data_IF_701080262037
#
_entry.id   IF_701080262037
#
_cell.length_a   1.000
_cell.length_b   1.000
_cell.length_c   1.000
_cell.angle_alpha   90.00
_cell.angle_beta   90.00
_cell.angle_gamma   90.00
#
_symmetry.space_group_name_H-M   'P 1'
#
loop_
_entity.id
_entity.type
_entity.pdbx_description
1 polymer ?
#
# COMPACT_ATOMS: atom_id res chain seq x y z
N UNK A 1 -17.08 16.09 6.41
CA UNK A 1 -17.09 16.21 8.27
C UNK A 1 -16.38 16.23 8.97
N UNK A 2 -14.80 16.32 8.90
CA UNK A 2 -14.20 16.35 9.90
C UNK A 2 -13.47 17.72 10.24
N UNK A 3 -13.98 19.07 9.01
CA UNK A 3 -13.85 20.18 8.63
C UNK A 3 -12.90 20.46 8.01
N UNK A 4 -11.72 19.70 7.10
CA UNK A 4 -10.73 19.61 5.88
C UNK A 4 -11.27 20.34 5.33
N UNK A 5 -12.54 20.24 4.61
CA UNK A 5 -13.10 20.94 3.19
C UNK A 5 -12.78 22.67 3.79
N UNK A 6 -13.64 22.57 5.06
CA UNK A 6 -13.89 23.75 5.47
C UNK A 6 -12.50 24.71 5.70
N UNK A 7 -11.48 24.14 6.38
CA UNK A 7 -9.94 24.80 6.61
C UNK A 7 -9.28 25.07 5.11
N UNK A 8 -9.42 24.47 4.15
CA UNK A 8 -8.98 23.96 3.26
C UNK A 8 -9.60 25.11 2.17
N UNK A 9 -10.90 25.24 2.25
CA UNK A 9 -11.97 26.23 1.52
C UNK A 9 -11.30 28.10 1.89
N UNK A 10 -11.20 28.26 3.06
CA UNK A 10 -10.77 29.26 4.12
C UNK A 10 -9.07 29.50 3.71
N UNK A 11 -8.31 28.30 3.90
CA UNK A 11 -6.78 28.57 3.01
C UNK A 11 -6.27 28.85 1.71
N UNK A 12 -7.52 28.37 1.13
CA UNK A 12 -6.85 29.21 -0.42
C UNK A 12 -8.18 30.22 -0.85
N UNK A 13 -8.79 31.37 -0.04
CA UNK A 13 -9.39 31.94 -0.25
C UNK A 13 -8.70 33.29 -0.82
N UNK A 14 -9.36 33.84 -1.90
CA UNK A 14 -8.55 34.84 -2.82
C UNK A 14 -7.21 34.03 -4.09
N UNK A 15 -7.69 32.69 -4.22
CA UNK A 15 -7.01 32.11 -5.34
C UNK A 15 -8.12 31.78 -5.96
N UNK A 16 -8.10 31.10 -6.91
CA UNK A 16 -8.43 30.79 -8.57
C UNK A 16 -8.47 29.15 -8.53
N UNK A 17 -9.36 28.32 -7.87
CA UNK A 17 -9.30 26.86 -8.01
C UNK A 17 -10.69 26.38 -8.08
N UNK A 18 -9.99 24.95 -8.42
CA UNK A 18 -11.44 24.45 -9.29
C UNK A 18 -11.35 22.89 -8.84
N UNK A 19 -12.62 22.33 -8.25
CA UNK A 19 -12.92 21.02 -7.68
C UNK A 19 -13.27 20.15 -8.52
N UNK A 20 -12.42 18.87 -8.38
CA UNK A 20 -12.61 17.31 -9.13
C UNK A 20 -12.77 16.66 -7.68
N UNK A 21 -14.27 16.18 -7.67
CA UNK A 21 -14.91 15.38 -6.16
C UNK A 21 -14.79 13.80 -7.23
N UNK A 22 -15.04 12.92 -5.66
CA UNK A 22 -15.44 11.86 -5.97
C UNK A 22 -14.44 10.31 -6.63
N UNK A 23 -12.92 10.75 -6.42
CA UNK A 23 -12.46 9.76 -6.59
C UNK A 23 -12.39 8.73 -5.68
N UNK A 24 -12.53 7.47 -5.99
CA UNK A 24 -13.19 6.33 -4.81
C UNK A 24 -11.84 5.36 -4.43
N UNK A 25 -12.06 4.17 -3.25
CA UNK A 25 -11.02 3.90 -3.39
C UNK A 25 -10.19 2.62 -5.00
N UNK A 26 -9.22 2.37 -5.25
CA UNK A 26 -8.75 1.98 -6.21
C UNK A 26 -9.11 2.69 -7.81
N UNK A 27 -8.51 4.29 -7.49
CA UNK A 27 -8.63 4.79 -8.35
C UNK A 27 -8.99 4.62 -10.29
N UNK A 28 -9.90 4.79 -10.35
CA UNK A 28 -10.43 4.31 -11.43
C UNK A 28 -9.75 5.06 -13.09
N UNK A 29 -9.20 4.58 -14.02
CA UNK A 29 -8.49 5.55 -15.36
C UNK A 29 -9.72 5.87 -15.57
N UNK A 30 -10.89 6.05 -16.22
CA UNK A 30 -11.53 6.71 -17.24
C UNK A 30 -12.23 7.87 -16.25
N UNK A 31 -12.46 7.64 -14.55
CA UNK A 31 -12.70 8.60 -14.17
C UNK A 31 -12.11 9.81 -14.31
N UNK A 32 -10.12 9.44 -14.07
CA UNK A 32 -9.16 9.96 -14.01
C UNK A 32 -8.81 10.76 -15.07
N UNK A 33 -9.50 10.31 -16.36
CA UNK A 33 -9.32 10.62 -17.48
C UNK A 33 -9.92 11.97 -17.77
N UNK A 34 -11.62 12.09 -17.27
CA UNK A 34 -12.50 13.26 -16.78
C UNK A 34 -11.49 14.26 -16.23
N UNK A 35 -10.77 14.21 -15.49
CA UNK A 35 -9.84 14.86 -14.21
C UNK A 35 -8.60 15.57 -14.90
N UNK A 36 -8.25 14.40 -16.33
CA UNK A 36 -7.34 15.02 -17.16
C UNK A 36 -7.72 16.30 -18.14
N UNK A 37 -8.55 15.80 -18.99
CA UNK A 37 -9.95 16.86 -19.45
C UNK A 37 -9.56 18.10 -19.04
N UNK A 38 -10.29 17.89 -17.73
CA UNK A 38 -10.48 19.59 -17.12
C UNK A 38 -9.78 20.00 -16.77
N UNK A 39 -8.28 19.17 -16.07
CA UNK A 39 -6.70 19.85 -16.44
C UNK A 39 -6.36 20.96 -17.14
N UNK A 40 -6.74 20.20 -18.79
CA UNK A 40 -6.14 20.99 -19.52
C UNK A 40 -7.01 22.10 -20.69
N UNK A 41 -8.03 21.92 -20.42
CA UNK A 41 -9.54 22.40 -20.87
C UNK A 41 -9.57 24.13 -19.91
N UNK A 42 -8.63 24.04 -18.59
CA UNK A 42 -9.04 24.94 -17.46
C UNK A 42 -7.26 25.51 -17.10
N UNK A 43 -6.56 25.02 -18.03
CA UNK A 43 -5.02 25.47 -17.63
C UNK A 43 -4.60 24.85 -16.30
N UNK A 44 -5.14 24.32 -15.85
CA UNK A 44 -4.46 24.03 -14.48
C UNK A 44 -3.08 23.82 -14.43
N UNK A 45 -2.21 24.63 -13.45
CA UNK A 45 -0.54 24.37 -13.41
C UNK A 45 -0.56 24.02 -11.97
N UNK A 46 -1.28 23.69 -11.15
CA UNK A 46 -0.53 22.57 -9.77
C UNK A 46 -1.78 22.09 -9.29
N UNK A 47 -1.66 20.59 -8.63
CA UNK A 47 -2.59 19.78 -8.27
C UNK A 47 -2.77 19.79 -6.68
N UNK A 48 -3.45 19.53 -6.21
CA UNK A 48 -3.73 19.63 -4.87
C UNK A 48 -4.77 17.95 -3.93
N UNK A 49 -4.21 16.98 -4.13
CA UNK A 49 -4.62 16.14 -3.48
C UNK A 49 -5.34 16.06 -2.07
N UNK A 50 -6.44 16.38 -1.77
CA UNK A 50 -7.21 16.23 -0.67
C UNK A 50 -8.08 14.95 0.07
N UNK A 51 -7.01 13.80 0.34
CA UNK A 51 -7.88 12.37 0.42
C UNK A 51 -7.13 11.35 1.32
N UNK A 52 -7.24 10.08 1.17
CA UNK A 52 -6.57 9.04 1.35
C UNK A 52 -5.14 9.10 0.51
N UNK A 53 -4.92 7.44 0.41
CA UNK A 53 -3.93 7.20 -1.02
C UNK A 53 -4.08 7.41 -2.22
N UNK A 54 -5.40 6.84 -2.32
CA UNK A 54 -6.33 6.67 -3.87
C UNK A 54 -6.09 7.52 -4.55
N UNK A 55 -6.61 8.67 -3.54
CA UNK A 55 -6.83 10.32 -4.11
C UNK A 55 -5.61 10.61 -4.38
N UNK A 56 -4.33 10.65 -4.07
CA UNK A 56 -3.14 10.96 -4.18
C UNK A 56 -2.43 9.90 -5.18
N UNK A 57 -2.29 8.74 -5.46
CA UNK A 57 -2.43 8.09 -6.88
C UNK A 57 -2.68 8.47 -7.94
N UNK A 58 -4.58 8.69 -7.80
CA UNK A 58 -5.33 9.21 -8.55
C UNK A 58 -4.33 10.51 -9.09
N UNK A 59 -4.22 11.35 -8.46
CA UNK A 59 -3.87 12.64 -8.74
C UNK A 59 -2.46 13.08 -9.05
N UNK A 60 -1.63 11.69 -8.96
CA UNK A 60 -0.34 11.46 -9.16
C UNK A 60 -0.45 11.34 -11.15
N UNK A 61 -1.20 10.20 -11.24
CA UNK A 61 -2.18 9.80 -12.48
C UNK A 61 -2.43 10.79 -13.28
N UNK A 62 -3.26 11.74 -12.92
CA UNK A 62 -3.71 13.23 -13.42
C UNK A 62 -2.67 13.94 -13.81
N UNK A 63 -1.57 14.65 -13.11
CA UNK A 63 -0.01 14.88 -13.32
C UNK A 63 0.36 14.61 -14.13
N UNK A 64 0.52 13.35 -14.06
CA UNK A 64 1.87 12.75 -15.78
C UNK A 64 0.79 12.58 -16.69
N UNK A 65 -0.34 12.00 -16.71
CA UNK A 65 -1.32 12.00 -17.77
C UNK A 65 -1.42 13.36 -18.71
N UNK A 66 -1.33 14.57 -17.55
CA UNK A 66 -2.04 15.46 -18.57
C UNK A 66 -0.77 16.68 -19.14
N UNK A 67 0.61 15.89 -19.36
CA UNK A 67 1.82 16.17 -19.66
C UNK A 67 1.92 14.83 -20.54
N UNK A 68 1.48 13.67 -20.77
CA UNK A 68 2.01 12.63 -21.39
C UNK A 68 1.64 13.02 -23.06
N UNK A 69 2.68 12.60 -23.58
CA UNK A 69 2.40 12.92 -25.55
C UNK A 69 2.12 11.98 -26.55
N UNK A 70 1.86 10.58 -25.30
CA UNK A 70 1.21 9.52 -26.65
C UNK A 70 -0.37 9.45 -26.77
N UNK A 71 -0.60 8.37 -26.97
CA UNK A 71 -2.03 8.48 -27.37
C UNK A 71 -3.28 7.86 -26.30
N UNK A 72 -2.63 7.28 -25.94
CA UNK A 72 -3.32 6.49 -24.54
C UNK A 72 -2.64 6.49 -23.28
N UNK A 73 -2.66 7.21 -22.27
CA UNK A 73 -2.13 7.53 -21.19
C UNK A 73 -1.85 6.77 -20.22
N UNK A 74 -2.62 4.79 -20.63
CA UNK A 74 -2.85 4.30 -19.87
C UNK A 74 -1.57 3.29 -20.71
N UNK A 75 -0.54 3.60 -21.34
CA UNK A 75 0.63 3.32 -21.43
C UNK A 75 1.81 3.44 -20.57
N UNK A 76 1.74 4.60 -19.63
CA UNK A 76 2.47 4.69 -18.84
C UNK A 76 2.22 3.59 -17.61
N UNK A 77 1.63 2.88 -17.47
CA UNK A 77 1.32 1.80 -16.25
C UNK A 77 1.48 0.21 -16.97
N UNK A 78 0.47 0.31 -18.69
CA UNK A 78 0.78 -1.29 -19.01
C UNK A 78 1.82 -1.14 -19.59
N UNK A 79 2.41 -0.42 -20.48
CA UNK A 79 4.43 -0.21 -21.35
C UNK A 79 5.38 0.36 -20.53
N UNK A 80 5.29 0.56 -19.47
CA UNK A 80 6.04 1.29 -18.78
C UNK A 80 6.45 2.66 -19.83
N UNK A 81 5.30 3.68 -20.68
CA UNK A 81 5.88 4.45 -21.21
C UNK A 81 6.45 5.92 -20.88
N UNK A 82 7.62 6.21 -20.92
CA UNK A 82 8.36 7.65 -20.63
C UNK A 82 7.62 8.87 -19.92
N UNK A 83 7.81 9.13 -19.09
CA UNK A 83 6.91 10.10 -18.93
C UNK A 83 8.23 11.81 -18.71
N UNK A 84 8.01 12.51 -19.73
CA UNK A 84 8.86 13.61 -19.56
C UNK A 84 8.35 14.94 -18.95
N UNK A 85 7.23 14.98 -18.19
CA UNK A 85 6.79 15.85 -17.56
C UNK A 85 5.39 15.61 -16.83
N UNK A 86 5.38 15.87 -15.77
CA UNK A 86 4.20 16.21 -15.00
C UNK A 86 3.99 17.29 -14.28
N UNK A 87 2.54 17.34 -13.67
CA UNK A 87 2.09 18.91 -13.05
C UNK A 87 2.49 18.98 -11.40
N UNK A 88 3.25 19.68 -10.69
CA UNK A 88 3.13 19.81 -9.08
C UNK A 88 1.91 19.73 -8.69
N UNK A 89 2.72 18.78 -7.77
CA UNK A 89 1.15 18.63 -6.71
C UNK A 89 1.47 18.53 -5.16
N UNK A 90 0.34 18.94 -4.73
CA UNK A 90 0.67 18.80 -3.57
C UNK A 90 -0.68 17.91 -2.68
N UNK A 91 -0.23 17.05 -1.47
CA UNK A 91 -1.16 16.68 -0.72
C UNK A 91 -1.97 17.03 1.00
N UNK A 92 -3.13 16.86 1.26
CA UNK A 92 -3.30 16.99 2.42
C UNK A 92 -4.08 15.82 2.57
N UNK A 93 -2.91 14.37 3.60
CA UNK A 93 -3.44 13.05 3.99
C UNK A 93 -4.74 13.14 5.05
N UNK A 94 -5.72 12.50 4.51
CA UNK A 94 -6.83 12.07 5.66
C UNK A 94 -6.63 11.00 6.03
N UNK A 95 -6.07 9.89 5.18
CA UNK A 95 -6.02 8.62 5.59
C UNK A 95 -4.69 7.61 5.47
N UNK A 96 -3.96 7.88 6.69
CA UNK A 96 -2.50 7.27 6.33
C UNK A 96 -2.58 5.43 6.08
N UNK A 97 -1.85 4.94 5.50
CA UNK A 97 -1.97 3.41 4.96
C UNK A 97 -0.40 3.19 3.56
N UNK A 98 -0.70 3.63 2.81
CA UNK A 98 -0.17 3.83 1.38
C UNK A 98 1.17 4.43 1.70
N UNK A 99 1.50 5.36 2.34
CA UNK A 99 2.58 6.25 2.01
C UNK A 99 2.90 6.75 0.62
N UNK A 100 1.89 7.39 -0.06
CA UNK A 100 1.77 7.47 -1.22
C UNK A 100 1.90 9.13 -1.39
N UNK A 101 2.02 9.99 -0.25
CA UNK A 101 1.90 11.10 0.05
C UNK A 101 3.66 11.73 0.18
N UNK A 102 4.28 10.75 0.41
CA UNK A 102 6.12 10.92 0.39
C UNK A 102 6.99 9.93 -0.68
N UNK A 103 5.53 9.34 -1.70
CA UNK A 103 6.55 8.23 -2.92
C UNK A 103 6.28 9.11 -3.86
N UNK A 104 7.18 8.33 -4.98
CA UNK A 104 6.70 8.54 -6.23
C UNK A 104 5.92 7.43 -7.20
N UNK A 105 5.40 6.66 -6.21
CA UNK A 105 4.51 5.54 -6.50
C UNK A 105 3.15 5.96 -6.42
N UNK A 106 1.90 5.38 -7.86
CA UNK A 106 0.94 5.38 -8.03
C UNK A 106 0.84 3.81 -8.59
N UNK A 107 -0.87 4.28 -8.31
CA UNK A 107 -1.35 2.48 -9.05
C UNK A 107 -2.99 2.91 -9.13
N UNK A 108 -3.31 2.42 -10.20
CA UNK A 108 -4.57 2.76 -11.19
C UNK A 108 -5.43 1.76 -11.34
N UNK A 109 -6.41 1.24 -11.56
CA UNK A 109 -7.13 0.68 -12.05
C UNK A 109 -7.98 0.81 -13.44
N UNK A 110 -7.90 -0.16 -14.47
CA UNK A 110 -8.86 -0.11 -15.49
C UNK A 110 -9.38 -1.85 -15.75
N UNK A 111 -10.54 -1.59 -16.10
CA UNK A 111 -11.32 -3.06 -15.64
C UNK A 111 -10.46 -4.22 -14.77
N UNK A 112 -10.00 -5.33 -15.00
CA UNK A 112 -9.14 -6.43 -14.34
C UNK A 112 -7.81 -6.15 -14.43
N UNK A 113 -7.83 -5.21 -14.54
CA UNK A 113 -6.66 -4.55 -14.61
C UNK A 113 -5.99 -3.68 -13.06
N UNK A 114 -5.09 -3.77 -12.12
CA UNK A 114 -4.79 -2.43 -11.22
C UNK A 114 -3.24 -2.85 -11.33
N UNK A 115 -2.89 -1.55 -12.16
CA UNK A 115 -0.84 -1.51 -12.10
C UNK A 115 -0.99 -0.23 -11.44
N UNK A 116 0.63 -0.36 -11.13
CA UNK A 116 1.73 0.69 -10.83
C UNK A 116 2.55 1.31 -12.01
N UNK A 117 2.94 2.34 -11.51
CA UNK A 117 3.99 3.26 -11.95
C UNK A 117 4.64 4.06 -10.98
N UNK A 118 6.26 3.75 -11.38
CA UNK A 118 6.89 4.71 -10.20
C UNK A 118 7.66 6.40 -11.18
N UNK A 119 7.89 7.15 -10.93
CA UNK A 119 8.53 8.04 -12.16
C UNK A 119 8.43 9.48 -10.34
N UNK A 120 10.16 9.92 -10.41
CA UNK A 120 9.66 10.86 -9.35
C UNK A 120 9.42 12.56 -9.91
N UNK A 121 8.98 12.37 -11.02
CA UNK A 121 8.10 13.64 -11.30
C UNK A 121 6.96 13.54 -10.58
N UNK A 122 6.12 12.93 -10.45
CA UNK A 122 4.82 12.54 -9.55
C UNK A 122 4.84 12.40 -8.38
N UNK A 123 6.32 12.78 -7.33
CA UNK A 123 6.17 13.02 -6.31
C UNK A 123 5.51 14.35 -5.89
N UNK A 124 5.32 13.80 -4.30
CA UNK A 124 4.25 15.74 -3.70
C UNK A 124 5.21 16.24 -3.62
N UNK A 125 5.55 17.80 -3.64
CA UNK A 125 6.32 18.67 -3.44
C UNK A 125 6.14 18.87 -2.07
N UNK A 126 4.66 18.76 -1.57
CA UNK A 126 4.59 19.10 -0.12
C UNK A 126 3.57 18.34 0.45
N UNK A 127 2.81 17.66 1.45
CA UNK A 127 2.55 16.52 2.88
C UNK A 127 1.75 17.29 3.85
N UNK A 128 0.93 17.73 3.96
CA UNK A 128 -0.18 18.05 5.11
C UNK A 128 -0.51 17.10 5.83
N UNK A 129 0.31 16.45 7.47
CA UNK A 129 0.25 15.58 7.55
C UNK A 129 -0.53 15.80 9.01
N UNK A 130 -2.20 16.05 9.48
CA UNK A 130 -2.59 16.55 10.56
C UNK A 130 -3.58 14.95 11.20
N UNK A 131 -2.72 14.59 11.80
CA UNK A 131 -3.53 13.54 12.97
C UNK A 131 -4.89 13.63 13.35
N UNK A 132 -5.73 14.68 13.38
CA UNK A 132 -6.77 15.15 13.46
C UNK A 132 -7.83 14.42 12.41
N UNK A 133 -7.34 14.81 11.63
CA UNK A 133 -7.95 14.31 10.19
C UNK A 133 -8.65 13.29 10.11
N UNK A 134 -7.96 12.21 11.20
CA UNK A 134 -8.18 10.97 10.85
C UNK A 134 -9.80 10.21 12.01
N UNK A 135 -9.65 11.03 13.01
CA UNK A 135 -10.80 10.99 13.95
C UNK A 135 -11.92 10.36 13.63
N UNK A 136 -12.27 10.81 12.53
CA UNK A 136 -13.45 10.59 11.42
C UNK A 136 -13.50 9.35 10.66
N UNK A 137 -12.44 8.41 10.66
CA UNK A 137 -12.05 7.16 10.03
C UNK A 137 -12.82 5.99 10.66
N UNK A 138 -13.36 5.92 10.30
CA UNK A 138 -14.45 4.34 10.60
C UNK A 138 -13.06 2.92 10.91
N UNK A 139 -13.66 2.27 12.03
CA UNK A 139 -12.29 1.07 12.01
C UNK A 139 -11.83 0.36 11.37
N UNK A 140 -12.66 0.21 10.22
CA UNK A 140 -12.33 -0.45 9.15
C UNK A 140 -11.31 -0.21 8.55
N UNK A 141 -11.06 1.23 8.13
CA UNK A 141 -10.09 1.88 7.72
C UNK A 141 -9.01 2.59 8.49
N UNK A 142 -9.07 2.49 9.66
CA UNK A 142 -8.16 2.61 10.33
C UNK A 142 -7.37 0.96 10.42
N UNK A 143 -8.25 0.28 10.76
CA UNK A 143 -7.76 -1.45 10.66
C UNK A 143 -6.91 -1.87 9.28
N UNK A 144 -7.38 -1.42 7.81
CA UNK A 144 -6.59 -1.45 6.89
C UNK A 144 -5.57 -0.50 6.38
N UNK A 145 -5.05 0.71 7.25
CA UNK A 145 -4.10 1.51 7.03
C UNK A 145 -3.23 1.27 7.78
N UNK A 146 -3.42 0.09 9.50
CA UNK A 146 -1.90 -0.29 10.10
C UNK A 146 -1.47 -1.60 9.32
N UNK A 147 -2.64 -2.53 8.73
CA UNK A 147 -1.98 -3.72 8.46
C UNK A 147 -1.49 -3.33 6.73
N UNK A 148 -1.68 -2.56 5.80
CA UNK A 148 -1.45 -1.85 4.76
C UNK A 148 0.21 -1.43 4.92
N UNK A 149 0.42 -0.01 5.68
CA UNK A 149 2.01 0.34 6.45
C UNK A 149 2.10 -1.28 6.92
N UNK A 150 1.96 -2.31 8.11
CA UNK A 150 2.91 -3.02 8.35
C UNK A 150 3.18 -3.91 6.93
N UNK A 151 2.46 -4.22 6.12
CA UNK A 151 2.92 -5.01 4.91
C UNK A 151 3.78 -4.65 4.23
N UNK A 152 4.03 -3.24 3.70
CA UNK A 152 4.76 -2.28 3.22
C UNK A 152 6.17 -2.43 3.82
N UNK A 153 6.10 -2.58 5.19
CA UNK A 153 7.66 -2.41 6.02
C UNK A 153 7.97 -4.27 5.40
N UNK A 154 7.07 -5.19 5.88
CA UNK A 154 8.04 -6.15 5.57
C UNK A 154 8.21 -6.90 4.30
N UNK A 155 8.10 -6.33 3.51
CA UNK A 155 8.10 -6.75 2.13
C UNK A 155 9.70 -5.85 1.75
N UNK A 156 9.59 -5.16 2.79
CA UNK A 156 11.39 -4.54 2.33
C UNK A 156 12.42 -4.75 3.18
N UNK A 157 11.41 -5.77 4.24
CA UNK A 157 12.78 -5.73 5.54
C UNK A 157 12.54 -7.31 5.22
N UNK A 158 11.75 -8.62 5.21
CA UNK A 158 11.68 -9.88 4.78
C UNK A 158 12.32 -10.16 3.73
N UNK A 159 13.50 -10.27 3.18
CA UNK A 159 14.59 -10.13 2.11
C UNK A 159 15.16 -11.30 2.60
N UNK A 160 16.41 -11.32 1.11
CA UNK A 160 17.63 -12.12 1.77
C UNK A 160 18.73 -11.16 2.40
N UNK A 161 19.57 -11.48 2.97
CA UNK A 161 20.74 -10.97 4.14
C UNK A 161 21.47 -10.04 3.21
N UNK A 162 21.79 -8.38 3.69
CA UNK A 162 23.07 -7.95 3.13
C UNK A 162 23.63 -6.95 3.90
N UNK A 163 23.36 -7.08 5.09
CA UNK A 163 23.91 -6.24 6.00
C UNK A 163 23.49 -5.23 5.85
N UNK A 164 21.90 -4.92 5.64
CA UNK A 164 21.40 -3.96 5.90
C UNK A 164 20.96 -3.30 7.59
N UNK A 165 21.55 -3.39 8.31
CA UNK A 165 21.47 -3.17 9.69
C UNK A 165 20.62 -1.88 10.15
N UNK A 166 20.71 -0.86 9.29
CA UNK A 166 20.23 0.45 9.46
C UNK A 166 18.75 0.74 9.21
N UNK A 167 18.62 0.09 7.71
CA UNK A 167 17.05 -0.83 7.20
C UNK A 167 16.38 -1.29 8.07
N UNK A 168 17.00 -2.67 8.77
CA UNK A 168 16.53 -3.24 9.79
C UNK A 168 16.25 -2.79 10.92
N UNK A 169 16.55 -2.10 11.73
CA UNK A 169 16.62 -1.61 12.80
C UNK A 169 15.34 -0.69 12.75
N UNK A 170 15.19 0.81 11.66
CA UNK A 170 14.17 1.32 10.93
C UNK A 170 13.13 0.47 10.90
N UNK A 171 13.00 -0.38 10.42
CA UNK A 171 12.00 -1.33 10.01
C UNK A 171 11.27 -2.04 10.94
N UNK A 172 12.40 -2.69 12.01
CA UNK A 172 11.42 -3.47 13.07
C UNK A 172 11.43 -2.23 14.29
N UNK A 173 11.56 -0.75 14.42
CA UNK A 173 11.27 0.19 15.33
C UNK A 173 9.67 0.79 14.49
N UNK A 174 9.58 0.39 13.11
CA UNK A 174 8.35 0.82 12.76
C UNK A 174 7.36 -0.09 13.17
N UNK A 175 7.32 -1.25 13.17
CA UNK A 175 6.76 -2.69 13.16
C UNK A 175 6.23 -2.57 14.45
N UNK A 176 6.49 -2.50 15.30
CA UNK A 176 6.79 -2.02 16.87
C UNK A 176 5.68 -1.24 17.08
N UNK A 177 6.05 0.56 16.64
CA UNK A 177 5.28 1.09 16.42
C UNK A 177 3.50 0.92 16.06
N UNK A 178 3.84 0.42 14.50
CA UNK A 178 2.03 0.04 14.07
C UNK A 178 1.84 -1.24 15.34
N UNK A 179 2.33 -2.27 15.88
CA UNK A 179 1.89 -3.23 16.35
C UNK A 179 1.38 -2.05 18.35
N UNK A 180 2.05 -1.42 18.85
CA UNK A 180 1.82 -1.14 20.15
C UNK A 180 0.52 0.11 19.62
N UNK A 181 0.40 1.00 18.58
CA UNK A 181 -0.26 1.82 18.36
C UNK A 181 -2.00 1.33 17.62
N UNK A 182 -1.74 0.31 16.78
CA UNK A 182 -3.04 -0.02 15.84
C UNK A 182 -3.96 -0.41 16.68
N UNK A 183 -4.00 -1.44 17.74
CA UNK A 183 -4.95 -1.40 18.61
C UNK A 183 -5.50 -0.52 19.67
N UNK A 184 -4.71 0.68 19.74
CA UNK A 184 -4.54 1.51 20.64
C UNK A 184 -5.97 2.68 19.52
N UNK A 185 -5.55 2.90 18.44
CA UNK A 185 -6.14 3.51 17.85
C UNK A 185 -7.44 2.85 16.96
N UNK A 186 -7.71 1.73 17.51
CA UNK A 186 -9.27 1.56 17.68
C UNK A 186 -10.05 1.79 18.55
N UNK A 187 -9.17 1.57 19.77
CA UNK A 187 -9.87 1.82 21.18
C UNK A 187 -10.07 3.27 21.73
N UNK A 188 -8.99 3.99 21.39
CA UNK A 188 -8.90 5.57 21.61
C UNK A 188 -8.65 6.16 20.56
N UNK A 189 -10.05 6.64 19.44
CA UNK A 189 -10.22 6.82 18.23
C UNK A 189 -9.78 8.45 17.85
N UNK A 190 -9.60 9.05 19.18
CA UNK A 190 -9.11 10.52 19.33
C UNK A 190 -8.10 10.75 19.79
N UNK A 191 -7.52 9.91 20.32
CA UNK A 191 -5.90 10.01 20.81
C UNK A 191 -5.04 10.76 19.82
N UNK A 192 -4.72 11.75 20.12
CA UNK A 192 -4.06 12.58 18.57
C UNK A 192 -2.38 11.77 18.63
N UNK A 193 -1.71 11.51 20.45
CA UNK A 193 -0.56 10.48 19.57
C UNK A 193 -0.26 9.69 19.72
N UNK A 194 -1.63 8.54 19.45
CA UNK A 194 -1.75 7.35 18.96
C UNK A 194 -1.54 7.53 17.30
N UNK A 195 -2.57 8.33 16.95
CA UNK A 195 -2.79 8.74 15.68
C UNK A 195 -2.05 9.46 14.85
N UNK A 196 -1.06 10.35 15.32
CA UNK A 196 0.14 10.85 14.82
C UNK A 196 1.38 10.05 14.55
N UNK A 197 1.96 8.80 15.79
CA UNK A 197 2.47 7.96 15.43
C UNK A 197 2.18 6.68 14.38
N UNK A 198 0.93 6.76 14.39
CA UNK A 198 0.12 5.89 13.41
C UNK A 198 0.22 6.55 11.32
N UNK A 199 0.34 7.74 11.84
CA UNK A 199 0.16 8.37 10.28
C UNK A 199 1.78 8.53 9.94
N UNK A 200 2.88 9.32 10.88
CA UNK A 200 4.07 9.19 10.98
C UNK A 200 4.63 7.61 10.46
N UNK A 201 4.63 6.83 11.04
CA UNK A 201 4.78 5.40 10.87
C UNK A 201 4.70 4.84 9.55
N UNK A 202 3.24 5.09 8.94
CA UNK A 202 3.01 4.53 7.64
C UNK A 202 3.56 5.44 6.68
N UNK A 203 3.69 6.86 6.32
CA UNK A 203 4.51 7.65 5.87
C UNK A 203 5.63 6.88 5.57
N UNK A 204 6.28 7.07 6.52
CA UNK A 204 7.78 6.21 6.87
C UNK A 204 7.77 4.69 5.53
N UNK A 205 7.28 3.88 6.53
CA UNK A 205 7.01 2.53 5.52
C UNK A 205 7.11 2.82 3.87
N UNK A 206 6.34 3.61 3.76
CA UNK A 206 6.85 3.39 2.14
C UNK A 206 7.58 4.67 1.36
N UNK A 207 8.15 5.75 1.69
CA UNK A 207 8.85 6.69 1.47
C UNK A 207 9.97 6.86 0.78
N UNK A 208 10.57 4.96 1.22
CA UNK A 208 11.92 4.86 0.06
C UNK A 208 13.04 4.70 1.45
N UNK A 209 12.93 5.33 2.66
CA UNK A 209 14.03 4.95 3.19
C UNK A 209 14.23 3.93 3.59
N UNK A 210 13.44 3.12 4.14
CA UNK A 210 13.85 1.63 4.51
C UNK A 210 14.43 0.52 3.94
N UNK A 211 13.98 0.58 2.39
CA UNK A 211 14.26 -0.17 1.26
C UNK A 211 15.75 0.47 0.35
N UNK A 212 16.74 1.69 0.64
CA UNK A 212 17.41 1.96 0.65
C UNK A 212 18.93 0.90 0.73
N UNK A 213 19.40 0.35 -0.53
CA UNK A 213 20.08 -0.42 -0.66
C UNK A 213 20.14 -1.59 -0.73
N UNK A 214 19.12 -2.16 -0.06
CA UNK A 214 18.75 -3.37 0.37
C UNK A 214 17.25 -4.20 -0.66
N UNK A 215 17.54 -5.18 -0.84
CA UNK A 215 16.27 -5.81 -1.67
C UNK A 215 14.70 -5.88 -1.37
N UNK A 216 13.87 -5.66 -2.17
CA UNK A 216 12.64 -5.38 -1.94
C UNK A 216 11.77 -6.76 -2.35
N UNK A 217 10.79 -7.57 -1.86
CA UNK A 217 9.98 -8.39 -2.60
C UNK A 217 8.69 -8.09 -3.29
N UNK A 218 8.18 -7.42 -2.71
CA UNK A 218 6.65 -7.56 -3.33
C UNK A 218 6.01 -7.97 -4.02
N UNK A 219 5.99 -9.34 -3.54
CA UNK A 219 5.08 -10.43 -4.15
C UNK A 219 3.76 -10.13 -3.20
N UNK A 220 3.61 -10.05 -2.13
CA UNK A 220 2.46 -9.97 -1.75
C UNK A 220 1.68 -8.76 -2.37
N UNK A 221 1.80 -7.46 -2.68
CA UNK A 221 1.08 -6.88 -3.48
C UNK A 221 1.00 -7.59 -4.86
N UNK A 222 2.13 -8.16 -4.91
CA UNK A 222 1.25 -8.39 -7.11
C UNK A 222 -0.08 -9.38 -6.66
N UNK A 223 0.21 -10.06 -5.90
CA UNK A 223 -0.78 -11.11 -6.03
C UNK A 223 -1.96 -10.50 -5.17
N UNK A 224 -2.12 -9.70 -4.02
CA UNK A 224 -2.93 -9.06 -3.53
C UNK A 224 -3.76 -7.99 -4.51
N UNK A 225 -3.05 -7.35 -5.53
CA UNK A 225 -3.86 -6.45 -6.34
C UNK A 225 -4.76 -7.13 -7.32
N UNK A 226 -4.19 -8.78 -7.86
CA UNK A 226 -5.52 -9.93 -8.03
C UNK A 226 -6.35 -9.99 -7.30
N UNK A 227 -6.17 -10.15 -6.19
CA UNK A 227 -7.62 -10.35 -5.29
C UNK A 227 -8.65 -9.07 -5.50
N UNK A 228 -8.08 -7.95 -5.34
CA UNK A 228 -8.91 -6.94 -5.28
C UNK A 228 -9.04 -6.67 -6.87
N UNK A 229 -8.53 -7.02 -7.49
CA UNK A 229 -8.91 -6.81 -9.08
C UNK A 229 -10.05 -7.34 -9.70
N UNK A 230 -10.19 -9.11 -9.36
CA UNK A 230 -11.10 -9.76 -9.78
C UNK A 230 -12.28 -10.13 -8.75
N UNK A 231 -11.79 -9.55 -7.80
CA UNK A 231 -13.10 -9.87 -6.45
C UNK A 231 -13.25 -8.59 -5.56
N UNK A 232 -12.62 -7.84 -5.67
CA UNK A 232 -13.34 -6.43 -5.34
C UNK A 232 -12.41 -6.48 -3.40
N UNK A 233 -11.47 -6.89 -3.04
CA UNK A 233 -11.34 -6.93 -1.54
C UNK A 233 -10.84 -5.50 -1.36
N UNK A 234 -10.70 -4.99 -0.22
CA UNK A 234 -10.05 -3.95 0.20
C UNK A 234 -8.80 -4.36 -0.23
N UNK A 235 -7.82 -3.29 -0.32
CA UNK A 235 -6.61 -2.97 -0.60
C UNK A 235 -5.79 -4.16 0.59
N UNK A 236 -5.99 -3.83 1.59
CA UNK A 236 -5.24 -4.48 3.16
C UNK A 236 -5.55 -5.77 3.39
N UNK A 237 -7.39 -5.82 2.76
CA UNK A 237 -7.54 -7.17 3.42
C UNK A 237 -6.87 -8.06 2.20
N UNK A 238 -6.43 -8.11 0.79
CA UNK A 238 -6.04 -8.88 -0.20
C UNK A 238 -4.81 -9.17 0.53
N UNK A 239 -4.00 -8.21 0.77
CA UNK A 239 -2.70 -8.55 1.93
C UNK A 239 -2.69 -9.20 2.59
N UNK A 240 -3.76 -8.97 3.46
CA UNK A 240 -3.24 -9.70 5.16
C UNK A 240 -3.85 -11.21 4.77
N UNK A 241 -4.40 -11.54 3.63
CA UNK A 241 -5.09 -13.15 3.19
C UNK A 241 -3.57 -13.65 2.35
N UNK A 242 -3.05 -12.91 2.02
CA UNK A 242 -1.63 -13.34 1.10
C UNK A 242 -0.48 -13.74 2.26
N UNK A 243 -0.16 -12.37 2.78
CA UNK A 243 0.75 -12.09 3.17
C UNK A 243 1.67 -13.60 4.33
N UNK A 244 0.85 -13.73 5.16
CA UNK A 244 0.95 -15.02 6.27
C UNK A 244 1.44 -16.49 5.34
N UNK A 245 0.88 -16.67 4.60
CA UNK A 245 0.49 -17.68 3.49
C UNK A 245 1.62 -17.97 3.09
N UNK A 246 2.59 -16.86 2.21
CA UNK A 246 3.13 -16.57 1.40
C UNK A 246 4.69 -16.78 2.44
N UNK A 247 4.70 -16.26 3.78
CA UNK A 247 5.88 -16.56 4.16
C UNK A 247 5.72 -17.77 5.17
N UNK A 248 4.84 -18.52 4.94
CA UNK A 248 5.10 -20.13 5.24
C UNK A 248 5.68 -20.84 4.22
N UNK A 249 4.96 -20.58 2.52
CA UNK A 249 5.61 -21.26 1.77
C UNK A 249 6.81 -20.54 1.19
N UNK A 250 7.47 -19.70 1.68
CA UNK A 250 8.53 -19.20 1.82
C UNK A 250 9.87 -19.08 2.62
N UNK A 251 9.68 -19.76 3.89
CA UNK A 251 9.85 -19.76 5.46
C UNK A 251 11.74 -20.30 5.39
N UNK A 252 11.68 -21.69 4.38
CA UNK A 252 13.00 -22.01 3.83
C UNK A 252 13.60 -21.10 3.81
N UNK A 253 13.55 -20.33 2.71
CA UNK A 253 14.36 -18.87 1.57
C UNK A 253 14.54 -17.94 2.43
N UNK A 254 13.60 -17.46 3.43
CA UNK A 254 13.29 -16.02 4.29
C UNK A 254 13.73 -16.46 6.01
N UNK A 255 14.15 -18.09 6.26
CA UNK A 255 14.24 -18.17 7.21
C UNK A 255 15.26 -17.26 8.78
N UNK A 256 16.25 -16.72 8.04
CA UNK A 256 17.34 -15.51 8.59
C UNK A 256 16.45 -14.64 9.33
N UNK A 257 15.68 -14.07 8.30
CA UNK A 257 14.80 -12.70 8.45
C UNK A 257 13.72 -13.16 9.20
N UNK A 258 13.17 -14.10 8.96
CA UNK A 258 11.93 -14.57 10.20
C UNK A 258 12.51 -14.85 11.35
N UNK A 259 13.83 -15.61 11.69
CA UNK A 259 14.07 -15.63 12.77
C UNK A 259 14.12 -14.77 13.59
N UNK A 260 14.76 -13.18 12.84
CA UNK A 260 15.57 -12.17 13.52
C UNK A 260 13.98 -11.24 13.73
N UNK A 261 12.83 -11.20 12.82
CA UNK A 261 11.39 -11.00 12.92
C UNK A 261 11.07 -11.22 14.08
N UNK A 262 10.79 -12.40 14.37
CA UNK A 262 10.23 -13.12 15.60
C UNK A 262 10.97 -12.59 16.99
N UNK A 263 12.39 -12.76 16.69
CA UNK A 263 13.25 -12.18 18.24
C UNK A 263 12.97 -10.44 18.16
N UNK A 264 12.97 -10.08 17.32
CA UNK A 264 13.19 -8.62 17.30
C UNK A 264 11.91 -8.18 17.68
N UNK A 265 10.60 -8.42 16.90
CA UNK A 265 9.68 -7.26 16.64
C UNK A 265 8.64 -8.38 17.66
N UNK A 266 8.42 -9.53 17.54
CA UNK A 266 7.50 -10.23 18.42
C UNK A 266 8.33 -10.20 19.71
N UNK A 267 8.87 -10.08 20.20
CA UNK A 267 9.64 -10.96 21.55
C UNK A 267 9.70 -11.92 21.61
N UNK A 268 9.97 -13.01 20.68
CA UNK A 268 10.06 -14.31 20.80
C UNK A 268 11.42 -15.00 21.50
N UNK A 269 11.04 -15.77 22.37
CA UNK A 269 12.27 -16.56 23.09
C UNK A 269 12.25 -18.06 23.27
N UNK A 270 11.71 -18.51 22.02
CA UNK A 270 11.77 -20.14 21.34
C UNK A 270 12.94 -20.41 21.41
N UNK A 271 13.60 -21.45 21.28
CA UNK A 271 15.14 -21.82 20.99
C UNK A 271 14.94 -22.43 19.82
N UNK A 272 13.90 -23.03 19.58
CA UNK A 272 13.57 -23.65 18.39
C UNK A 272 13.63 -22.82 16.99
N UNK A 273 14.51 -22.60 16.07
CA UNK A 273 14.28 -21.67 14.63
C UNK A 273 12.78 -21.71 14.23
N UNK A 274 12.59 -23.30 13.96
CA UNK A 274 11.37 -23.12 13.41
C UNK A 274 9.95 -22.96 13.73
N UNK A 275 10.05 -23.62 15.06
CA UNK A 275 8.77 -23.02 15.99
C UNK A 275 8.45 -21.42 16.38
N UNK A 276 10.46 -20.55 16.36
CA UNK A 276 10.08 -19.16 16.71
C UNK A 276 9.53 -18.36 15.49
N UNK A 277 9.60 -19.12 13.94
CA UNK A 277 9.07 -18.25 13.14
C UNK A 277 8.04 -18.69 12.96
N UNK A 278 7.41 -20.03 12.66
CA UNK A 278 5.98 -20.22 13.21
C UNK A 278 5.29 -19.09 13.77
N UNK A 279 5.48 -19.04 15.09
CA UNK A 279 4.87 -18.19 16.13
C UNK A 279 4.77 -16.60 15.92
N UNK A 280 5.82 -16.67 14.76
CA UNK A 280 5.90 -14.84 14.49
C UNK A 280 5.12 -14.83 12.72
N UNK A 281 4.73 -15.62 12.19
CA UNK A 281 3.51 -15.88 11.21
C UNK A 281 1.94 -15.59 12.40
N UNK A 282 2.18 -16.58 13.08
CA UNK A 282 0.70 -16.63 14.03
C UNK A 282 0.42 -15.41 14.23
N UNK A 283 2.10 -14.70 15.04
CA UNK A 283 1.40 -13.74 15.94
C UNK A 283 0.80 -12.42 14.94
N UNK A 284 1.80 -12.55 13.62
CA UNK A 284 0.68 -11.87 12.47
C UNK A 284 -0.36 -11.50 12.02
N UNK A 285 -0.57 -13.30 11.72
CA UNK A 285 -2.32 -13.27 11.54
C UNK A 285 -2.86 -12.87 13.01
N UNK A 286 -2.80 -12.74 13.84
CA UNK A 286 -3.89 -12.88 15.18
C UNK A 286 -3.86 -10.87 15.03
N UNK A 287 -2.47 -10.20 14.97
CA UNK A 287 -2.69 -8.97 14.62
C UNK A 287 -3.32 -8.04 13.58
N UNK A 288 -2.93 -8.89 12.72
CA UNK A 288 -4.01 -8.35 11.41
C UNK A 288 -5.80 -8.54 12.18
N UNK A 289 -6.05 -9.74 12.40
CA UNK A 289 -7.29 -10.03 13.06
C UNK A 289 -7.31 -9.34 14.10
N UNK A 290 -6.80 -8.65 15.16
CA UNK A 290 -7.31 -7.81 16.19
C UNK A 290 -7.54 -6.60 15.30
N UNK A 291 -6.69 -6.41 13.89
CA UNK A 291 -7.50 -4.84 13.31
C UNK A 291 -8.81 -4.95 13.02
N UNK A 292 -9.30 -6.13 12.85
CA UNK A 292 -10.64 -6.20 12.17
C UNK A 292 -10.26 -6.50 10.55
N UNK A 293 -9.11 -7.28 10.21
CA UNK A 293 -9.16 -7.42 9.13
C UNK A 293 -8.78 -9.02 8.99
N UNK A 294 -9.73 -10.09 8.31
CA UNK A 294 -9.14 -11.47 8.20
C UNK A 294 -8.15 -11.86 7.14
N UNK A 295 -8.06 -12.56 7.46
CA UNK A 295 -6.41 -13.55 6.96
C UNK A 295 -6.85 -14.77 6.18
N UNK A 296 -7.99 -15.12 5.90
CA UNK A 296 -8.30 -16.42 5.08
C UNK A 296 -9.27 -15.99 3.40
N UNK A 297 -9.05 -16.52 2.37
CA UNK A 297 -10.21 -16.09 1.98
C UNK A 297 -11.08 -16.72 2.52
N UNK A 298 -11.41 -17.59 2.62
CA UNK A 298 -13.39 -17.91 3.66
C UNK A 298 -13.82 -16.50 3.93
N UNK A 299 -12.68 -15.65 4.99
CA UNK A 299 -13.26 -14.74 5.65
C UNK A 299 -14.35 -13.64 4.80
N UNK A 300 -13.80 -13.60 3.24
CA UNK A 300 -14.10 -12.77 2.25
C UNK A 300 -14.92 -13.77 1.15
N UNK A 301 -15.78 -15.05 1.70
CA UNK A 301 -16.04 -15.61 0.74
C UNK A 301 -15.81 -16.28 -0.55
N UNK A 302 -14.58 -16.26 -0.42
CA UNK A 302 -13.54 -16.96 -1.70
C UNK A 302 -13.59 -17.99 -1.28
N UNK A 303 -13.32 -19.18 -2.13
CA UNK A 303 -12.87 -20.36 -2.23
C UNK A 303 -12.06 -20.87 -3.15
N UNK A 304 -11.13 -21.74 -2.97
CA UNK A 304 -10.67 -22.36 -4.00
C UNK A 304 -10.81 -22.18 -5.45
N UNK A 305 -12.04 -22.44 -5.86
CA UNK A 305 -12.17 -21.78 -7.27
C UNK A 305 -11.66 -20.36 -7.75
N UNK A 306 -11.24 -19.48 -6.95
CA UNK A 306 -10.92 -17.97 -7.40
C UNK A 306 -9.54 -18.01 -8.15
N UNK A 307 -8.65 -19.30 -7.45
CA UNK A 307 -7.16 -19.37 -7.49
C UNK A 307 -7.16 -19.42 -9.45
N UNK A 308 -7.29 -19.85 -9.82
CA UNK A 308 -7.22 -19.92 -11.55
C UNK A 308 -7.53 -18.67 -12.15
N UNK A 309 -8.14 -18.24 -11.49
CA UNK A 309 -8.48 -16.87 -12.09
C UNK A 309 -7.31 -15.82 -12.02
N UNK A 310 -6.30 -15.92 -10.94
CA UNK A 310 -5.96 -14.86 -9.92
C UNK A 310 -4.55 -15.39 -10.81
N UNK A 311 -4.03 -16.70 -11.25
CA UNK A 311 -3.04 -17.21 -11.65
C UNK A 311 -3.12 -17.25 -13.08
N UNK A 312 -4.00 -17.07 -14.12
CA UNK A 312 -4.47 -16.71 -15.15
C UNK A 312 -4.13 -15.19 -15.40
N UNK A 313 -4.66 -13.80 -14.42
CA UNK A 313 -4.54 -12.71 -14.50
C UNK A 313 -2.91 -12.66 -14.58
N UNK A 314 -2.15 -12.87 -13.80
CA UNK A 314 -0.72 -12.90 -13.26
C UNK A 314 -0.13 -12.89 -14.34
N UNK A 315 -0.48 -14.22 -15.30
CA UNK A 315 0.14 -14.39 -16.83
C UNK A 315 -0.08 -13.38 -17.69
N UNK A 316 -1.20 -13.20 -17.83
CA UNK A 316 -1.24 -12.08 -18.63
C UNK A 316 -1.28 -10.63 -18.48
N UNK A 317 -0.66 -10.22 -17.81
CA UNK A 317 0.35 -9.41 -17.08
C UNK A 317 1.33 -9.39 -16.94
N UNK A 318 2.07 -10.71 -17.39
CA UNK A 318 3.76 -10.86 -17.17
C UNK A 318 4.39 -11.13 -16.02
N UNK A 319 3.57 -11.02 -15.00
CA UNK A 319 3.92 -11.32 -13.42
C UNK A 319 3.85 -12.83 -13.20
N UNK A 320 4.95 -13.45 -13.87
CA UNK A 320 5.33 -14.65 -13.44
C UNK A 320 6.16 -14.80 -12.94
N UNK A 321 6.92 -14.44 -12.21
CA UNK A 321 8.68 -14.34 -11.72
C UNK A 321 8.61 -13.41 -10.44
N UNK A 322 7.75 -13.43 -9.47
CA UNK A 322 7.97 -12.46 -8.76
C UNK A 322 8.54 -12.51 -7.27
N UNK A 323 8.94 -11.95 -6.46
CA UNK A 323 9.41 -11.55 -5.41
C UNK A 323 11.17 -11.41 -5.67
N UNK A 324 11.85 -11.07 -4.38
CA UNK A 324 13.31 -10.15 -4.27
C UNK A 324 14.06 -11.35 -5.21
N UNK A 325 13.93 -12.79 -5.28
CA UNK A 325 14.50 -13.79 -5.89
C UNK A 325 14.10 -14.12 -7.47
N UNK A 326 12.61 -13.69 -7.70
CA UNK A 326 12.21 -13.43 -8.96
C UNK A 326 11.74 -15.26 -9.17
N UNK A 327 11.73 -15.85 -8.12
CA UNK A 327 11.20 -17.51 -7.65
C UNK A 327 9.67 -18.11 -7.03
N UNK A 328 9.20 -16.59 -7.42
CA UNK A 328 7.88 -16.97 -7.39
C UNK A 328 6.76 -17.19 -8.56
N UNK A 329 6.58 -18.83 -9.05
CA UNK A 329 5.87 -18.48 -10.24
C UNK A 329 4.49 -18.74 -10.38
N UNK A 330 3.46 -18.63 -11.25
CA UNK A 330 2.18 -19.18 -10.97
C UNK A 330 1.53 -20.41 -10.09
N UNK A 331 2.55 -21.05 -10.71
CA UNK A 331 2.40 -22.31 -9.67
C UNK A 331 2.62 -22.31 -7.94
N UNK A 332 3.61 -21.69 -8.21
CA UNK A 332 4.11 -21.48 -6.44
C UNK A 332 2.72 -20.40 -5.76
N UNK A 333 2.32 -19.13 -6.58
CA UNK A 333 0.51 -18.61 -5.88
C UNK A 333 -0.27 -19.48 -5.98
N UNK A 334 -0.28 -20.65 -6.52
CA UNK A 334 -1.42 -21.29 -6.31
C UNK A 334 -1.40 -21.87 -4.97
N UNK A 335 -0.17 -22.60 -4.43
CA UNK A 335 -0.15 -22.68 -3.55
C UNK A 335 -0.06 -21.99 -2.34
N UNK A 336 0.87 -20.62 -2.46
CA UNK A 336 -0.10 -19.61 -1.61
C UNK A 336 -1.06 -19.32 -1.11
N UNK A 337 -1.85 -19.51 -2.27
CA UNK A 337 -3.16 -19.00 -1.96
C UNK A 337 -4.30 -20.28 -1.74
N UNK A 338 -3.78 -21.71 -1.67
CA UNK A 338 -4.41 -22.98 -1.36
C UNK A 338 -3.97 -22.73 0.27
N UNK A 339 -2.85 -22.28 0.60
CA UNK A 339 -2.81 -22.32 1.84
C UNK A 339 -3.40 -21.24 2.89
N UNK A 340 -4.28 -20.43 2.29
CA UNK A 340 -4.70 -19.09 2.82
C UNK A 340 -6.47 -19.62 2.64
N UNK A 341 -7.00 -21.02 2.22
CA UNK A 341 -8.53 -21.30 2.49
C UNK A 341 -8.78 -21.45 3.70
#
# INVERSE_FOLDING_TARGET
QNGVYEQLTQALAGREWLEFPGIGANPQYDQLMEAVALVKRERIDFLLAVGGGSVVDGTKFVAAAACFEGDDPWEILRDKASIKGALPLGCVLTLPATGSESNPAAVVSRGEAKLSFYNPLVQPVFAVLDPATTYSLPPRQVGNGVVDAFVHILEQYLTFPVGGEVQDRLAEGLLQVLVDNGPRALAEPTNYQVRANLMWAASLALNGLIGRGVPQDWSTHAIGHQLTALHGLDHAQSLAVVLPSLLREQSAQKQEKLAQFAERVWHSSREDKALRIEEAIIRTEQFFQQMGVGTRLADYGLSESCIPGICSNLKRFGLTALGEQQDIDPDKVARILSHAL
#
